data_IF_282051301352
#
_entry.id   IF_282051301352
#
_cell.length_a   1.000
_cell.length_b   1.000
_cell.length_c   1.000
_cell.angle_alpha   90.00
_cell.angle_beta   90.00
_cell.angle_gamma   90.00
#
_symmetry.space_group_name_H-M   'P 1'
#
loop_
_entity.id
_entity.type
_entity.pdbx_description
1 polymer ?
#
# COMPACT_ATOMS: atom_id res chain seq x y z
N UNK A 1 7.13 3.63 17.88
CA UNK A 1 6.15 3.46 16.85
C UNK A 1 6.28 3.93 15.68
N UNK A 2 6.51 3.21 14.64
CA UNK A 2 6.49 3.49 13.65
C UNK A 2 6.30 2.73 12.13
N UNK A 3 5.34 3.43 11.70
CA UNK A 3 4.12 2.86 10.43
C UNK A 3 5.24 3.11 9.40
N UNK A 4 4.95 1.76 8.28
CA UNK A 4 6.13 1.41 7.42
C UNK A 4 4.71 0.86 6.33
N UNK A 5 4.90 1.03 5.05
CA UNK A 5 3.69 0.80 3.74
C UNK A 5 4.31 -0.43 2.84
N UNK A 6 4.09 -1.52 2.41
CA UNK A 6 4.15 -2.41 1.38
C UNK A 6 3.31 -2.31 0.07
N UNK A 7 3.46 -1.74 -0.87
CA UNK A 7 2.59 -2.01 -1.93
C UNK A 7 3.04 -3.41 -2.79
N UNK A 8 1.73 -4.23 -3.47
CA UNK A 8 2.11 -5.14 -4.06
C UNK A 8 0.93 -5.37 -5.18
N UNK A 9 1.39 -5.53 -6.07
CA UNK A 9 0.48 -5.88 -7.51
C UNK A 9 -0.40 -7.28 -7.10
N UNK A 10 -1.92 -6.82 -7.50
CA UNK A 10 -2.76 -7.91 -7.43
C UNK A 10 -3.29 -8.17 -6.48
N UNK A 11 -2.19 -9.13 -5.56
CA UNK A 11 -2.71 -9.54 -4.31
C UNK A 11 -1.14 -9.27 -3.25
N UNK A 12 -1.47 -10.23 -2.11
CA UNK A 12 -0.39 -9.76 -1.16
C UNK A 12 0.60 -10.67 -1.41
N UNK A 13 0.62 -11.40 -2.63
CA UNK A 13 1.84 -12.31 -2.80
C UNK A 13 2.76 -11.87 -3.97
N UNK A 14 2.09 -10.93 -4.43
CA UNK A 14 2.31 -10.69 -5.85
C UNK A 14 3.49 -9.58 -5.77
N UNK A 15 4.36 -9.14 -6.99
CA UNK A 15 5.18 -8.44 -7.02
C UNK A 15 5.40 -7.15 -6.32
N UNK A 16 6.18 -6.93 -5.45
CA UNK A 16 6.20 -5.53 -4.13
C UNK A 16 6.53 -4.29 -5.70
N UNK A 17 5.64 -3.29 -5.31
CA UNK A 17 6.02 -2.21 -6.53
C UNK A 17 6.68 -1.58 -5.70
N UNK A 18 7.66 -0.72 -6.36
CA UNK A 18 8.21 0.33 -5.77
C UNK A 18 7.28 1.39 -5.94
N UNK A 19 7.75 2.14 -5.17
CA UNK A 19 6.53 3.63 -5.48
C UNK A 19 7.35 4.53 -3.80
N UNK A 20 6.84 5.79 -4.01
CA UNK A 20 7.59 6.96 -3.27
C UNK A 20 6.73 6.23 -1.75
N UNK A 21 6.11 6.04 -1.43
CA UNK A 21 5.26 5.65 0.01
C UNK A 21 6.09 4.59 0.33
N UNK A 22 6.78 3.33 -0.66
CA UNK A 22 7.71 2.21 -0.15
C UNK A 22 8.41 2.55 0.93
N UNK A 23 8.81 1.89 2.14
CA UNK A 23 9.89 2.30 2.98
C UNK A 23 10.03 3.19 3.60
N UNK A 24 9.39 4.59 3.39
CA UNK A 24 8.84 5.83 4.05
C UNK A 24 8.33 5.42 5.57
N UNK A 25 8.41 6.06 6.83
CA UNK A 25 8.60 6.17 7.82
C UNK A 25 7.26 7.37 8.40
N UNK A 26 6.23 6.61 8.63
CA UNK A 26 5.11 7.04 9.37
C UNK A 26 5.09 7.56 10.94
N UNK A 27 4.53 8.70 11.42
CA UNK A 27 4.53 8.72 13.21
C UNK A 27 3.59 7.75 13.20
N UNK A 28 2.25 7.74 12.30
CA UNK A 28 1.11 7.03 12.97
C UNK A 28 0.09 6.57 11.82
N UNK A 29 -0.46 5.70 12.32
CA UNK A 29 -1.51 4.37 10.99
C UNK A 29 -2.31 5.64 10.52
N UNK A 30 -2.51 6.59 10.12
CA UNK A 30 -3.99 7.21 9.70
C UNK A 30 -3.57 7.82 8.62
N UNK A 31 -1.29 8.53 8.92
CA UNK A 31 -1.11 9.11 7.63
C UNK A 31 -0.21 8.21 6.81
N UNK A 32 0.00 6.62 7.85
CA UNK A 32 0.81 6.01 6.46
C UNK A 32 -0.47 5.46 5.76
N UNK A 33 -1.93 5.22 6.31
CA UNK A 33 -2.90 4.43 6.00
C UNK A 33 -3.67 5.76 4.81
N UNK A 34 -3.41 6.83 5.01
CA UNK A 34 -3.87 7.83 3.54
C UNK A 34 -2.82 8.17 2.61
N UNK A 35 -1.49 7.74 2.78
CA UNK A 35 -0.55 8.18 1.68
C UNK A 35 -0.77 6.70 0.76
N UNK A 36 -0.57 5.14 2.20
CA UNK A 36 -0.60 4.44 1.08
C UNK A 36 -1.77 3.83 -0.22
N UNK A 37 -3.38 4.65 0.23
CA UNK A 37 -4.10 4.41 -0.07
C UNK A 37 -4.30 5.65 -1.53
N UNK A 38 -3.86 6.22 -1.51
CA UNK A 38 -3.63 7.41 -2.45
C UNK A 38 -3.06 6.85 -3.49
N UNK A 39 -1.50 6.22 -3.38
CA UNK A 39 -0.86 5.62 -4.11
C UNK A 39 -0.73 4.63 -4.71
N UNK A 40 -1.24 3.79 -3.44
CA UNK A 40 -2.59 2.18 -4.70
C UNK A 40 -3.71 2.59 -5.61
N UNK A 41 -4.14 3.76 -5.06
CA UNK A 41 -5.24 4.06 -5.88
C UNK A 41 -4.49 4.73 -7.47
N UNK A 42 -3.65 5.41 -7.57
CA UNK A 42 -2.59 6.62 -8.42
C UNK A 42 -2.41 4.56 -9.09
N UNK A 43 -1.52 3.90 -8.59
CA UNK A 43 -1.54 2.70 -9.28
C UNK A 43 -2.53 1.54 -9.75
N UNK A 44 -3.05 1.47 -9.53
CA UNK A 44 -4.49 1.08 -9.64
C UNK A 44 -4.62 1.34 -11.02
N UNK A 45 -5.03 2.81 -11.06
CA UNK A 45 -5.23 3.51 -12.05
C UNK A 45 -4.22 3.42 -13.52
N UNK A 46 -2.68 3.74 -12.81
CA UNK A 46 -2.20 3.50 -14.74
C UNK A 46 -1.63 1.72 -14.96
N UNK A 47 -1.83 1.08 -13.62
CA UNK A 47 -1.29 -0.45 -14.22
C UNK A 47 -2.71 -1.35 -14.82
N UNK A 48 -3.87 -0.85 -14.39
CA UNK A 48 -5.53 -1.45 -14.52
C UNK A 48 -5.47 -2.98 -13.70
N UNK A 49 -4.75 -2.99 -12.51
CA UNK A 49 -4.50 -3.70 -11.69
C UNK A 49 -4.75 -3.93 -10.49
N UNK A 50 -5.24 -4.84 -9.57
CA UNK A 50 -5.71 -4.19 -8.16
C UNK A 50 -4.13 -4.08 -7.66
N UNK A 51 -4.31 -3.07 -6.49
CA UNK A 51 -2.82 -3.14 -5.66
C UNK A 51 -3.24 -3.35 -4.16
N UNK A 52 -2.83 -4.70 -3.21
CA UNK A 52 -2.79 -5.05 -2.52
C UNK A 52 -1.87 -3.84 -1.55
N UNK A 53 -2.13 -3.20 -0.32
CA UNK A 53 -1.75 -2.94 0.67
C UNK A 53 -1.67 -3.38 1.84
N UNK A 54 0.03 -3.11 2.57
CA UNK A 54 0.40 -3.94 4.05
C UNK A 54 0.70 -2.14 4.64
N UNK A 55 0.21 -2.38 5.71
CA UNK A 55 0.96 -1.50 6.85
C UNK A 55 1.29 -2.00 7.92
N UNK A 56 2.57 -1.94 8.28
CA UNK A 56 3.19 -2.48 9.62
C UNK A 56 3.50 -1.59 10.40
N UNK A 57 3.36 -1.64 11.56
CA UNK A 57 3.82 -0.87 13.09
C UNK A 57 4.98 -1.82 13.44
N UNK A 58 6.06 -0.98 13.37
CA UNK A 58 7.52 -1.53 13.42
C UNK A 58 7.48 -2.74 12.70
N UNK A 59 7.29 -3.95 13.25
CA UNK A 59 7.48 -5.27 12.13
C UNK A 59 6.42 -6.51 12.29
N UNK A 60 5.31 -5.69 12.91
CA UNK A 60 3.77 -6.38 12.68
C UNK A 60 3.06 -5.94 11.66
N UNK A 61 2.02 -6.73 11.18
CA UNK A 61 0.77 -6.21 10.47
C UNK A 61 0.03 -5.68 11.20
N UNK A 62 -0.22 -4.02 10.90
CA UNK A 62 -1.15 -3.29 11.50
C UNK A 62 -2.35 -3.33 10.96
N UNK A 63 -2.29 -3.36 9.02
CA UNK A 63 -3.41 -3.42 8.42
C UNK A 63 -3.13 -4.10 7.19
N UNK A 64 -4.42 -4.17 6.53
CA UNK A 64 -3.80 -5.24 5.17
C UNK A 64 -5.23 -4.66 4.42
N UNK A 65 -4.78 -4.11 2.96
CA UNK A 65 -6.32 -3.56 2.17
C UNK A 65 -5.96 -4.23 1.41
N UNK A 66 -6.98 -4.06 0.22
CA UNK A 66 -7.18 -4.41 -1.27
C UNK A 66 -7.32 -3.11 -2.11
N UNK A 67 -7.08 -2.26 -2.80
CA UNK A 67 -7.42 -1.25 -3.50
C UNK A 67 -7.71 -2.48 -5.02
N UNK A 68 -8.78 -1.80 -5.46
CA UNK A 68 -9.42 -2.64 -6.71
C UNK A 68 -8.86 -1.89 -7.63
N UNK A 69 -8.88 -3.17 -8.81
CA UNK A 69 -8.52 -1.95 -10.32
C UNK A 69 -9.77 -1.14 -11.00
N UNK A 70 -9.81 -0.52 -11.62
CA UNK A 70 -10.44 0.40 -12.34
C UNK A 70 -11.56 -0.93 -13.08
N UNK A 71 -13.16 -0.38 -12.88
CA UNK A 71 -13.90 -1.00 -14.12
C UNK A 71 -13.36 -0.77 -15.54
N UNK A 72 -13.30 -1.98 -15.89
CA UNK A 72 -13.02 -1.90 -17.36
C UNK A 72 -14.04 -1.05 -18.34
#
# INVERSE_FOLDING_TARGET
MVFTVQLNESTYHGRTLSCDVAGERFADAASASAAAKAEAFDLSMQLRVAVAIRIFEDSRIYLSHIMPAPPR
#
